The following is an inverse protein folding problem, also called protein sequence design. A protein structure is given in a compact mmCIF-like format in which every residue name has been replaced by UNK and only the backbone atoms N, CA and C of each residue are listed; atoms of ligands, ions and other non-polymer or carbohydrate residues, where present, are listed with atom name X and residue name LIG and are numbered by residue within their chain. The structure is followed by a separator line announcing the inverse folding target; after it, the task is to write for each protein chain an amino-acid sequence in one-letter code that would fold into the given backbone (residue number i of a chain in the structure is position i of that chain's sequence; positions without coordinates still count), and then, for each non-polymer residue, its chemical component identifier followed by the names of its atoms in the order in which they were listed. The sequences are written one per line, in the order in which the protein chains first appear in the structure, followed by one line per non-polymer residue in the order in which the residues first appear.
data_IF_190784172261
#
_entry.id   IF_190784172261
#
_cell.length_a   1.000
_cell.length_b   1.000
_cell.length_c   1.000
_cell.angle_alpha   90.00
_cell.angle_beta   90.00
_cell.angle_gamma   90.00
#
_symmetry.space_group_name_H-M   'P 1'
#
loop_
_entity.id
_entity.type
_entity.pdbx_description
1 polymer ?
#
# COMPACT_ATOMS: atom_id res chain seq x y z
N UNK A 1 -6.61 16.43 14.41
CA UNK A 1 -7.88 16.13 13.15
C UNK A 1 -7.76 16.31 12.25
N UNK A 2 -7.42 17.55 11.36
CA UNK A 2 -7.10 16.81 9.73
C UNK A 2 -6.06 16.56 9.53
N UNK A 3 -4.89 16.10 10.42
CA UNK A 3 -4.04 14.72 10.10
C UNK A 3 -4.24 13.18 10.19
N UNK A 4 -5.55 13.54 11.06
CA UNK A 4 -6.29 12.03 11.43
C UNK A 4 -6.47 11.76 9.73
N UNK A 5 -7.60 12.73 9.40
CA UNK A 5 -8.46 12.59 8.04
C UNK A 5 -7.74 12.15 7.33
N UNK A 6 -6.65 13.00 7.03
CA UNK A 6 -5.53 12.62 5.97
C UNK A 6 -5.24 11.29 5.87
N UNK A 7 -4.70 10.44 7.20
CA UNK A 7 -4.09 9.40 6.98
C UNK A 7 -5.28 8.47 6.70
N UNK A 8 -6.37 8.75 6.90
CA UNK A 8 -8.06 7.76 6.78
C UNK A 8 -7.82 7.88 6.06
N UNK A 9 -7.66 8.90 5.00
CA UNK A 9 -7.90 8.63 3.81
C UNK A 9 -7.40 7.98 2.64
N UNK A 10 -5.78 8.35 3.11
CA UNK A 10 -4.76 7.11 2.51
C UNK A 10 -4.63 5.80 2.80
N UNK A 11 -5.47 5.33 3.74
CA UNK A 11 -5.64 3.92 3.91
C UNK A 11 -6.32 3.06 2.68
N UNK A 12 -7.44 3.64 2.28
CA UNK A 12 -8.47 3.07 1.42
C UNK A 12 -7.47 3.23 0.31
N UNK A 13 -6.68 4.32 0.03
CA UNK A 13 -6.34 4.54 -1.55
C UNK A 13 -4.90 3.49 -1.81
N UNK A 14 -4.29 3.26 -0.90
CA UNK A 14 -3.22 2.63 -0.29
C UNK A 14 -3.36 0.85 -0.31
N UNK A 15 -4.46 1.00 -0.06
CA UNK A 15 -5.08 -0.25 -0.18
C UNK A 15 -5.40 -0.64 -1.49
N UNK A 16 -6.32 0.07 -2.33
CA UNK A 16 -6.40 -0.16 -3.76
C UNK A 16 -5.33 -0.31 -4.76
N UNK A 17 -4.07 0.46 -4.36
CA UNK A 17 -3.11 0.44 -4.92
C UNK A 17 -2.32 -0.89 -4.76
N UNK A 18 -1.92 -1.51 -3.53
CA UNK A 18 -2.02 -2.54 -3.48
C UNK A 18 -2.55 -3.89 -4.18
N UNK A 19 -4.08 -3.95 -4.17
CA UNK A 19 -4.69 -4.67 -5.08
C UNK A 19 -4.43 -4.54 -6.28
N UNK A 20 -4.46 -3.32 -6.93
CA UNK A 20 -3.87 -3.58 -8.54
C UNK A 20 -2.57 -3.75 -8.78
N UNK A 21 -1.90 -3.46 -8.19
CA UNK A 21 -0.48 -4.14 -8.10
C UNK A 21 -0.44 -5.70 -7.96
N UNK A 22 -1.24 -6.15 -7.00
CA UNK A 22 -0.95 -7.81 -6.97
C UNK A 22 -1.71 -8.30 -8.90
N UNK A 23 -2.70 -8.04 -9.15
CA UNK A 23 -3.34 -7.92 -10.69
C UNK A 23 -2.43 -8.11 -11.33
N UNK A 24 -1.33 -7.09 -11.23
CA UNK A 24 -0.47 -6.22 -12.17
C UNK A 24 0.69 -7.74 -12.38
N UNK A 25 0.52 -8.03 -11.23
CA UNK A 25 2.02 -9.35 -10.91
C UNK A 25 1.38 -10.71 -11.50
N UNK A 26 0.10 -10.48 -11.44
CA UNK A 26 -0.02 -11.55 -11.91
C UNK A 26 -0.23 -12.00 -13.11
N UNK A 27 -0.32 -10.79 -13.75
CA UNK A 27 -0.76 -10.55 -15.22
C UNK A 27 0.57 -10.98 -15.50
N UNK A 28 1.84 -10.35 -15.16
CA UNK A 28 3.51 -10.42 -15.54
C UNK A 28 3.59 -11.81 -15.54
N UNK A 29 3.39 -12.55 -14.24
CA UNK A 29 3.64 -13.80 -13.97
C UNK A 29 3.02 -14.75 -15.03
N UNK A 30 2.18 -14.51 -15.34
CA UNK A 30 1.50 -15.16 -16.55
C UNK A 30 1.69 -15.69 -17.70
N UNK A 31 2.29 -13.60 -17.99
CA UNK A 31 2.76 -13.88 -19.33
C UNK A 31 4.26 -14.80 -19.60
N UNK A 32 5.15 -14.28 -18.09
CA UNK A 32 6.38 -15.26 -18.24
C UNK A 32 6.25 -16.57 -18.02
N UNK A 33 5.40 -16.96 -17.63
CA UNK A 33 5.12 -18.30 -17.68
C UNK A 33 4.55 -18.80 -19.02
N UNK A 34 3.91 -18.55 -19.91
CA UNK A 34 3.51 -18.81 -20.93
C UNK A 34 4.79 -18.51 -22.13
N UNK A 35 6.08 -17.55 -21.98
CA UNK A 35 7.01 -17.48 -22.56
C UNK A 35 6.66 -15.78 -23.34
N UNK A 36 5.76 -15.12 -22.91
CA UNK A 36 5.36 -13.88 -23.95
C UNK A 36 5.72 -12.82 -23.48
N UNK A 37 6.20 -13.05 -21.99
CA UNK A 37 6.52 -12.05 -21.23
C UNK A 37 7.63 -11.68 -20.64
N UNK A 38 8.35 -10.70 -20.83
CA UNK A 38 10.13 -10.75 -20.51
C UNK A 38 10.36 -10.70 -18.83
N UNK A 39 11.47 -11.36 -18.29
CA UNK A 39 11.54 -11.62 -16.97
C UNK A 39 12.32 -9.76 -15.97
N UNK A 40 12.35 -8.80 -17.20
CA UNK A 40 12.73 -7.68 -16.85
C UNK A 40 11.12 -6.94 -16.21
N UNK A 41 10.21 -7.53 -16.95
CA UNK A 41 9.03 -7.00 -17.17
C UNK A 41 8.20 -7.35 -16.12
N UNK A 42 8.36 -8.84 -15.12
CA UNK A 42 8.04 -9.47 -13.83
C UNK A 42 8.62 -9.05 -12.97
N UNK A 43 10.23 -8.61 -12.83
CA UNK A 43 10.79 -7.86 -12.04
C UNK A 43 9.90 -6.70 -11.34
N UNK A 44 9.64 -5.37 -12.61
CA UNK A 44 9.08 -4.51 -12.32
C UNK A 44 8.07 -4.93 -11.56
N UNK A 45 7.59 -5.38 -12.15
CA UNK A 45 5.94 -6.09 -11.60
C UNK A 45 5.92 -6.09 -9.74
N UNK A 46 6.84 -6.96 -9.57
CA UNK A 46 7.13 -7.73 -8.18
C UNK A 46 7.57 -6.05 -7.31
N UNK A 47 8.54 -5.06 -8.18
CA UNK A 47 9.20 -4.30 -7.55
C UNK A 47 7.58 -3.17 -7.03
N UNK A 48 6.65 -2.97 -7.97
CA UNK A 48 6.00 -2.32 -7.52
C UNK A 48 5.05 -3.01 -6.82
N UNK A 49 4.23 -4.24 -6.50
CA UNK A 49 3.35 -4.85 -5.37
C UNK A 49 4.59 -4.40 -4.45
N UNK A 50 6.12 -4.63 -3.69
CA UNK A 50 6.44 -4.64 -2.88
C UNK A 50 6.25 -2.81 -2.52
N UNK A 51 6.64 -2.06 -3.25
CA UNK A 51 6.64 -0.49 -3.21
C UNK A 51 5.23 -0.13 -2.67
N UNK A 52 3.75 -0.62 -3.37
CA UNK A 52 2.51 -1.02 -2.73
C UNK A 52 1.97 -1.05 -1.30
N UNK A 53 2.46 -2.57 -1.40
CA UNK A 53 2.72 -3.07 -0.03
C UNK A 53 3.24 -2.29 0.71
N UNK A 54 4.22 -1.10 0.83
CA UNK A 54 5.08 -0.79 1.96
C UNK A 54 4.19 0.39 2.02
N UNK A 55 3.69 1.14 0.99
CA UNK A 55 3.11 2.35 1.25
C UNK A 55 1.59 1.93 1.95
N UNK A 56 1.16 1.06 1.45
CA UNK A 56 -0.20 0.23 2.54
C UNK A 56 0.35 0.57 4.23
N UNK A 57 1.51 -0.57 4.58
CA UNK A 57 1.77 -0.61 5.66
C UNK A 57 2.38 0.67 6.38
N UNK A 58 2.86 1.82 5.82
CA UNK A 58 2.93 3.47 6.18
C UNK A 58 1.99 3.52 6.94
N UNK A 59 0.65 3.92 5.49
CA UNK A 59 -0.55 4.59 5.76
C UNK A 59 -1.08 3.78 6.91
N UNK A 60 -1.26 2.77 7.17
CA UNK A 60 -1.72 1.91 8.32
C UNK A 60 -1.03 2.87 9.55
N UNK A 61 0.58 3.11 9.60
CA UNK A 61 1.48 2.84 10.45
C UNK A 61 0.94 4.61 10.97
N UNK A 62 0.68 5.19 10.04
CA UNK A 62 0.61 6.80 10.29
C UNK A 62 -1.07 7.26 10.86
N UNK A 63 -2.27 5.89 10.52
CA UNK A 63 -3.31 6.53 10.96
C UNK A 63 -2.99 5.78 12.38
N UNK A 64 -2.58 4.55 12.53
CA UNK A 64 -2.49 4.04 13.96
C UNK A 64 -1.86 5.37 14.98
N UNK A 65 -0.79 5.88 14.81
CA UNK A 65 0.36 6.81 14.87
C UNK A 65 -0.91 8.35 15.46
N UNK A 66 -1.44 8.92 14.44
CA UNK A 66 -2.67 9.88 14.84
C UNK A 66 -3.44 9.48 15.43
N UNK A 67 -4.25 8.07 15.52
CA UNK A 67 -5.24 7.91 16.47
C UNK A 67 -4.55 7.90 17.52
N UNK A 68 -3.35 7.01 18.13
CA UNK A 68 -2.63 7.20 19.38
C UNK A 68 -2.63 8.90 20.41
N UNK A 69 -1.94 9.77 18.69
CA UNK A 69 -1.62 11.20 19.34
C UNK A 69 -2.78 11.79 20.26
N UNK A 70 -4.28 11.38 19.25
CA UNK A 70 -5.73 11.90 19.85
C UNK A 70 -5.93 11.52 21.32
N UNK A 71 -5.88 9.89 21.20
CA UNK A 71 -6.01 9.36 22.34
C UNK A 71 -5.17 10.21 23.81
N UNK A 72 -3.95 10.19 23.08
CA UNK A 72 -2.96 11.19 24.35
C UNK A 72 -2.89 12.33 24.74
N UNK A 73 -4.07 12.90 23.60
CA UNK A 73 -3.91 14.41 23.96
C UNK A 73 -5.53 14.62 24.50
N UNK A 74 -6.37 13.27 24.59
CA UNK A 74 -7.57 13.67 25.33
C UNK A 74 -7.35 13.10 26.73
N UNK A 75 -6.45 12.03 26.53
CA UNK A 75 -5.77 11.17 28.26
C UNK A 75 -5.25 12.10 28.84
N UNK A 76 -4.13 13.36 28.19
CA UNK A 76 -4.12 14.30 29.25
C UNK A 76 -4.91 15.34 30.05
N UNK A 77 -5.78 14.92 29.69
CA UNK A 77 -6.68 16.14 30.33
C UNK A 77 -7.81 15.09 32.05
#
# INVERSE_FOLDING_TARGET
YLKLQEAGDSVPIAQLNVQKANENLELAQGRYNEGIGDIIELKDAEVSYTDAELSYLTARYDYATAVAELKQAMGTK
#
